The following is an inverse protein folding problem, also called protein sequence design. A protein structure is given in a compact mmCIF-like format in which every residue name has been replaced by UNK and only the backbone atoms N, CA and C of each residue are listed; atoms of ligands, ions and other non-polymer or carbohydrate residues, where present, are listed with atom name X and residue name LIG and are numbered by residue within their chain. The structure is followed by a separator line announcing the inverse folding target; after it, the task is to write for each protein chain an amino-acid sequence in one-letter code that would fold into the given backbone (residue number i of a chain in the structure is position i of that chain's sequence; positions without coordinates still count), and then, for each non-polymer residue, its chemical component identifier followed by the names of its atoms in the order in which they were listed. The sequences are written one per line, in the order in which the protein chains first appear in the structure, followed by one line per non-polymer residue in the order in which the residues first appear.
data_IF_245599639802
#
_entry.id   IF_245599639802
#
_cell.length_a   1.000
_cell.length_b   1.000
_cell.length_c   1.000
_cell.angle_alpha   90.00
_cell.angle_beta   90.00
_cell.angle_gamma   90.00
#
_symmetry.space_group_name_H-M   'P 1'
#
loop_
_entity.id
_entity.type
_entity.pdbx_description
1 polymer ?
#
# COMPACT_ATOMS: atom_id res chain seq x y z
N UNK A 1 -49.82 -11.32 -8.07
CA UNK A 1 -49.31 -10.57 -8.89
C UNK A 1 -47.66 -10.51 -8.34
N UNK A 2 -47.01 -11.21 -9.56
CA UNK A 2 -45.74 -11.80 -9.76
C UNK A 2 -44.67 -10.37 -9.15
N UNK A 3 -44.66 -10.17 -8.37
CA UNK A 3 -43.33 -8.77 -7.77
C UNK A 3 -41.97 -9.50 -8.31
N UNK A 4 -41.17 -8.90 -10.03
CA UNK A 4 -40.44 -8.88 -10.15
C UNK A 4 -39.48 -8.69 -9.58
N UNK A 5 -38.84 -9.10 -8.40
CA UNK A 5 -37.31 -8.58 -8.04
C UNK A 5 -35.89 -8.75 -9.28
N UNK A 6 -36.25 -6.99 -9.42
CA UNK A 6 -34.79 -6.96 -10.26
C UNK A 6 -33.55 -6.77 -9.71
N UNK A 7 -33.11 -8.15 -9.61
CA UNK A 7 -31.57 -7.95 -8.69
C UNK A 7 -30.42 -7.33 -9.91
N UNK A 8 -30.24 -6.14 -9.40
CA UNK A 8 -29.56 -4.94 -9.68
C UNK A 8 -28.09 -5.27 -9.24
N UNK A 9 -27.15 -6.05 -10.01
CA UNK A 9 -25.85 -6.64 -9.57
C UNK A 9 -25.29 -5.47 -8.98
N UNK A 10 -24.65 -4.78 -8.25
CA UNK A 10 -23.40 -3.71 -7.98
C UNK A 10 -22.16 -4.28 -7.98
N UNK A 11 -21.57 -4.56 -9.15
CA UNK A 11 -20.34 -4.52 -9.27
C UNK A 11 -19.91 -3.56 -8.48
N UNK A 12 -19.07 -3.88 -7.61
CA UNK A 12 -18.22 -2.76 -6.68
C UNK A 12 -17.02 -3.06 -7.62
N UNK A 13 -16.52 -2.18 -7.85
CA UNK A 13 -15.08 -2.20 -8.72
C UNK A 13 -14.24 -1.85 -7.23
N UNK A 14 -13.40 -2.79 -7.24
CA UNK A 14 -12.64 -3.02 -6.42
C UNK A 14 -11.23 -2.11 -6.81
N UNK A 15 -10.81 -1.18 -6.07
CA UNK A 15 -9.51 -0.33 -6.85
C UNK A 15 -8.64 -1.22 -6.21
N UNK A 16 -7.78 -2.17 -7.42
CA UNK A 16 -6.92 -2.87 -7.28
C UNK A 16 -5.50 -2.43 -6.96
N UNK A 17 -4.90 -2.16 -5.79
CA UNK A 17 -3.68 -2.01 -4.66
C UNK A 17 -3.26 -3.07 -4.51
N UNK A 18 -2.24 -2.94 -4.81
CA UNK A 18 -1.07 -3.97 -4.70
C UNK A 18 0.26 -3.50 -4.03
N UNK A 19 0.55 -4.35 -3.26
CA UNK A 19 1.69 -4.12 -2.38
C UNK A 19 2.31 -5.19 -2.25
N UNK A 20 3.79 -4.66 -2.84
CA UNK A 20 4.92 -5.70 -3.33
C UNK A 20 4.95 -6.49 -1.43
N UNK A 21 6.32 -7.70 -2.10
CA UNK A 21 6.87 -8.20 -0.78
C UNK A 21 8.15 -7.08 -0.37
N UNK A 22 8.13 -7.48 0.99
CA UNK A 22 9.35 -6.94 1.61
C UNK A 22 10.25 -7.19 1.31
N UNK A 23 11.31 -6.20 0.82
CA UNK A 23 12.78 -6.87 0.35
C UNK A 23 14.03 -6.46 1.17
N UNK A 24 14.93 -6.96 1.26
CA UNK A 24 16.31 -6.65 1.97
C UNK A 24 17.13 -5.05 1.05
N UNK A 25 16.99 -4.05 1.34
CA UNK A 25 17.79 -3.45 0.81
C UNK A 25 19.33 -3.27 1.02
N UNK A 26 19.96 -3.38 1.77
CA UNK A 26 21.34 -3.67 2.54
C UNK A 26 21.14 -2.87 3.62
N UNK A 27 22.24 -3.23 4.57
CA UNK A 27 22.65 -2.31 6.13
C UNK A 27 21.36 -2.14 6.92
N UNK A 28 20.90 -3.55 6.73
CA UNK A 28 20.02 -3.42 7.99
C UNK A 28 18.54 -2.76 7.36
N UNK A 29 18.57 -2.38 6.22
CA UNK A 29 17.29 -1.86 5.78
C UNK A 29 16.68 -2.83 4.69
N UNK A 30 14.87 -2.13 4.75
CA UNK A 30 14.12 -3.02 3.77
C UNK A 30 13.19 -1.97 3.00
N UNK A 31 12.76 -2.56 2.14
CA UNK A 31 12.05 -1.70 1.14
C UNK A 31 10.56 -2.19 0.88
N UNK A 32 9.69 -1.82 0.30
CA UNK A 32 8.21 -2.09 0.28
C UNK A 32 7.44 -1.14 -0.66
N UNK A 33 6.70 -1.56 -1.82
CA UNK A 33 6.51 -0.71 -2.59
C UNK A 33 4.75 -0.56 -2.44
N UNK A 34 3.69 0.11 -2.67
CA UNK A 34 2.75 0.28 -2.68
C UNK A 34 2.48 0.38 -3.75
N UNK A 35 1.51 -0.16 -5.25
CA UNK A 35 1.12 0.76 -6.19
C UNK A 35 0.01 0.34 -6.48
N UNK A 36 -1.13 1.41 -6.79
CA UNK A 36 -2.27 1.90 -7.52
C UNK A 36 -2.71 1.70 -8.58
N UNK A 37 -3.34 1.20 -8.99
CA UNK A 37 -3.62 1.59 -11.05
C UNK A 37 -4.20 2.54 -10.94
N UNK A 38 -3.64 3.48 -11.66
CA UNK A 38 -3.91 5.28 -11.80
C UNK A 38 -5.73 5.24 -11.30
N UNK A 39 -6.05 6.40 -10.56
CA UNK A 39 -7.02 6.42 -10.04
C UNK A 39 -6.82 7.67 -9.31
N UNK A 40 -7.96 8.24 -8.11
CA UNK A 40 -8.18 9.40 -7.61
C UNK A 40 -7.71 9.19 -6.13
N UNK A 41 -7.13 8.15 -6.01
CA UNK A 41 -6.19 7.55 -4.68
C UNK A 41 -5.55 8.77 -3.83
N UNK A 42 -5.63 8.99 -2.58
CA UNK A 42 -4.92 10.42 -1.75
C UNK A 42 -3.35 9.86 -2.00
N UNK A 43 -2.80 10.62 -2.44
CA UNK A 43 -0.92 9.86 -1.88
C UNK A 43 -0.78 9.42 -0.79
N UNK A 44 -1.58 10.37 0.57
CA UNK A 44 -1.41 9.98 1.93
C UNK A 44 -1.88 8.32 1.98
N UNK A 45 -2.96 8.04 1.18
CA UNK A 45 -3.59 6.34 1.81
C UNK A 45 -2.67 5.82 0.62
N UNK A 46 -1.78 5.89 -0.15
CA UNK A 46 -1.04 5.05 -0.77
C UNK A 46 0.46 4.84 -0.27
N UNK A 47 0.62 6.02 0.52
CA UNK A 47 2.03 5.76 1.39
C UNK A 47 1.56 5.27 2.67
N UNK A 48 0.61 5.54 3.54
CA UNK A 48 -0.06 4.91 4.44
C UNK A 48 0.16 3.28 4.55
N UNK A 49 -0.34 2.32 3.16
CA UNK A 49 -0.54 1.50 2.82
C UNK A 49 0.77 0.56 2.99
N UNK A 50 2.25 1.66 2.27
CA UNK A 50 3.09 1.24 2.90
C UNK A 50 4.01 0.78 3.61
N UNK A 51 3.81 2.30 4.81
CA UNK A 51 3.70 2.12 6.07
C UNK A 51 3.44 1.09 7.28
N UNK A 52 1.95 0.67 7.14
CA UNK A 52 1.31 -0.33 7.47
C UNK A 52 1.59 -1.92 7.47
N UNK A 53 2.34 -1.59 6.55
CA UNK A 53 2.66 -3.13 5.97
C UNK A 53 4.08 -3.26 6.40
N UNK A 54 5.26 -2.43 6.56
CA UNK A 54 6.24 -2.11 7.32
C UNK A 54 6.46 -2.45 8.95
N UNK A 55 4.77 -1.62 9.29
CA UNK A 55 4.98 -1.67 10.62
C UNK A 55 4.57 -3.13 10.92
N UNK A 56 3.71 -4.01 10.18
CA UNK A 56 3.59 -5.04 10.73
C UNK A 56 4.54 -5.96 10.50
N UNK A 57 5.07 -5.60 9.51
CA UNK A 57 6.79 -6.42 9.57
C UNK A 57 7.37 -6.54 10.85
N UNK A 58 7.52 -5.87 11.33
CA UNK A 58 8.46 -5.14 12.39
C UNK A 58 7.63 -5.31 13.37
N UNK A 59 6.37 -5.39 13.76
CA UNK A 59 5.79 -5.73 14.73
C UNK A 59 5.74 -7.45 15.22
N UNK A 60 5.29 -7.91 13.73
CA UNK A 60 5.65 -9.38 13.90
C UNK A 60 7.12 -10.01 14.68
N UNK A 61 7.87 -9.32 14.54
CA UNK A 61 9.56 -9.66 15.25
C UNK A 61 9.81 -9.02 16.64
N UNK A 62 8.80 -7.99 17.26
CA UNK A 62 8.47 -7.09 18.28
C UNK A 62 9.68 -6.21 18.39
N UNK A 63 9.46 -5.35 17.15
CA UNK A 63 10.25 -4.44 16.46
C UNK A 63 9.82 -3.54 16.44
N UNK A 64 10.16 -2.10 16.67
CA UNK A 64 9.19 -0.89 16.08
C UNK A 64 9.44 -0.72 14.42
N UNK A 65 9.24 -0.17 13.77
CA UNK A 65 9.53 0.39 12.14
C UNK A 65 9.75 1.64 12.22
N UNK A 66 10.66 1.61 11.65
CA UNK A 66 11.48 3.35 11.26
C UNK A 66 11.78 3.22 10.23
N UNK A 67 10.89 4.97 9.44
CA UNK A 67 10.88 5.24 8.13
C UNK A 67 12.36 5.73 8.14
N UNK A 68 12.77 5.49 7.18
CA UNK A 68 14.02 5.92 6.29
C UNK A 68 13.97 6.74 5.47
N UNK A 69 13.38 6.54 4.41
CA UNK A 69 12.82 7.42 3.13
C UNK A 69 11.54 6.87 2.59
N UNK A 70 11.16 7.81 1.97
CA UNK A 70 9.54 7.47 1.41
C UNK A 70 9.48 8.60 0.15
N UNK A 71 9.34 7.38 -0.95
CA UNK A 71 9.44 8.20 -2.24
C UNK A 71 8.52 7.60 -3.23
N UNK A 72 7.80 8.45 -3.76
CA UNK A 72 6.60 8.63 -4.94
C UNK A 72 6.71 9.08 -6.14
N UNK A 73 6.25 7.73 -7.20
CA UNK A 73 6.36 7.51 -8.87
C UNK A 73 4.92 7.62 -9.18
N UNK A 74 5.26 8.51 -10.22
CA UNK A 74 3.84 8.59 -10.98
C UNK A 74 3.18 10.00 -10.92
N UNK A 75 2.08 9.57 -11.98
CA UNK A 75 0.75 11.11 -11.41
C UNK A 75 -0.33 10.73 -11.11
N UNK A 76 -1.01 11.20 -10.35
CA UNK A 76 -2.20 10.96 -9.79
C UNK A 76 -3.14 11.44 -10.87
N UNK A 77 -4.24 9.89 -11.39
CA UNK A 77 -5.10 10.45 -12.55
C UNK A 77 -4.72 10.45 -13.64
N UNK A 78 -3.33 10.03 -14.25
CA UNK A 78 -2.69 9.98 -15.71
C UNK A 78 -1.92 8.52 -15.47
N UNK A 79 -0.85 8.36 -14.71
CA UNK A 79 0.12 7.24 -14.50
C UNK A 79 -0.75 6.41 -13.09
N UNK A 80 0.10 4.97 -13.19
CA UNK A 80 -0.13 4.32 -11.91
C UNK A 80 0.53 4.98 -11.16
N UNK A 81 0.32 4.86 -9.44
CA UNK A 81 0.74 5.44 -8.64
C UNK A 81 1.31 4.82 -7.60
N UNK A 82 3.10 4.87 -7.79
CA UNK A 82 3.76 4.06 -6.51
C UNK A 82 4.18 4.69 -5.63
N UNK A 83 4.32 4.27 -4.17
CA UNK A 83 5.05 5.03 -3.03
C UNK A 83 6.05 3.41 -2.70
N UNK A 84 7.21 4.13 -2.58
CA UNK A 84 8.68 3.39 -2.42
C UNK A 84 8.85 3.38 -1.14
N UNK A 85 8.39 2.92 0.28
CA UNK A 85 9.05 3.17 1.33
C UNK A 85 10.13 2.08 2.12
N UNK A 86 11.11 2.98 2.03
CA UNK A 86 12.56 2.39 2.78
C UNK A 86 12.40 2.21 3.88
N UNK A 87 12.61 1.11 5.11
CA UNK A 87 12.71 1.36 6.32
C UNK A 87 13.60 0.61 7.01
N UNK A 88 13.74 0.45 8.47
CA UNK A 88 14.46 -0.24 9.34
C UNK A 88 13.50 -0.41 10.49
N UNK A 89 14.01 -1.85 10.76
CA UNK A 89 13.43 -2.52 12.24
C UNK A 89 14.08 -2.03 13.72
N UNK A 90 14.04 -1.35 14.35
CA UNK A 90 14.59 -0.88 15.94
C UNK A 90 14.29 -1.26 16.80
N UNK A 91 14.72 -2.07 17.89
CA UNK A 91 13.99 -2.55 19.40
C UNK A 91 13.44 -1.19 19.62
N UNK A 92 12.41 -1.51 19.96
CA UNK A 92 10.95 -0.81 20.64
C UNK A 92 11.81 -0.40 22.40
#
# INVERSE_FOLDING_TARGET
MRTKISLAMLTVLAACTTVSEITPAGDGHYTVTTQVRGGMTPWGEVKASSLKRADEYCAQRGKQMHQVDMQTHGVRGWTPQEAELTFTCLLS
#
